data_IF_841642369281
#
_entry.id   IF_841642369281
#
_cell.length_a   1.000
_cell.length_b   1.000
_cell.length_c   1.000
_cell.angle_alpha   90.00
_cell.angle_beta   90.00
_cell.angle_gamma   90.00
#
_symmetry.space_group_name_H-M   'P 1'
#
loop_
_entity.id
_entity.type
_entity.pdbx_description
1 polymer ?
#
# COMPACT_ATOMS: atom_id res chain seq x y z
N UNK A 1 -4.91 -27.54 15.73
CA UNK A 1 -4.20 -28.63 14.98
C UNK A 1 -3.21 -29.39 15.64
N UNK A 2 -3.41 -30.73 15.40
CA UNK A 2 -2.58 -31.89 16.47
C UNK A 2 -1.23 -32.19 16.03
N UNK A 3 -0.53 -31.35 16.53
CA UNK A 3 0.93 -31.33 16.88
C UNK A 3 2.00 -32.67 16.19
N UNK A 4 1.20 -33.92 16.76
CA UNK A 4 1.60 -34.99 16.10
C UNK A 4 1.79 -35.21 14.61
N UNK A 5 0.09 -35.08 14.28
CA UNK A 5 -0.15 -35.71 12.77
C UNK A 5 1.17 -34.51 11.54
N UNK A 6 1.49 -33.27 12.36
CA UNK A 6 2.69 -32.56 11.25
C UNK A 6 3.95 -32.73 11.44
N UNK A 7 4.77 -33.18 12.51
CA UNK A 7 5.51 -33.66 12.84
C UNK A 7 5.72 -35.05 12.38
N UNK A 8 5.14 -35.69 12.33
CA UNK A 8 4.79 -37.39 11.26
C UNK A 8 4.82 -36.78 9.73
N UNK A 9 4.45 -36.17 9.41
CA UNK A 9 4.67 -35.09 7.99
C UNK A 9 5.83 -35.13 7.81
N UNK A 10 6.43 -34.20 8.80
CA UNK A 10 7.96 -33.65 8.52
C UNK A 10 8.63 -34.94 8.39
N UNK A 11 8.91 -35.73 8.99
CA UNK A 11 9.53 -37.39 9.62
C UNK A 11 9.54 -38.29 7.93
N UNK A 12 8.02 -38.07 7.41
CA UNK A 12 7.98 -39.02 6.48
C UNK A 12 8.55 -37.62 5.29
N UNK A 13 8.58 -36.65 5.06
CA UNK A 13 8.92 -35.76 4.00
C UNK A 13 10.75 -36.32 3.75
N UNK A 14 11.38 -36.27 5.14
CA UNK A 14 12.95 -36.52 5.20
C UNK A 14 12.73 -38.15 4.77
N UNK A 15 12.10 -38.78 5.11
CA UNK A 15 12.57 -40.37 4.83
C UNK A 15 12.37 -40.71 3.37
N UNK A 16 11.24 -40.06 2.68
CA UNK A 16 11.06 -40.28 1.00
C UNK A 16 12.47 -39.41 0.40
N UNK A 17 12.81 -38.21 0.97
CA UNK A 17 13.83 -37.38 0.59
C UNK A 17 15.52 -38.36 0.65
N UNK A 18 15.59 -39.12 1.40
CA UNK A 18 16.97 -39.63 1.57
C UNK A 18 16.59 -40.95 0.38
N UNK A 19 15.49 -41.43 0.26
CA UNK A 19 15.28 -42.48 -0.22
C UNK A 19 15.67 -42.27 -2.15
N UNK A 20 14.84 -40.80 -1.85
CA UNK A 20 14.95 -40.05 -3.61
C UNK A 20 16.61 -39.69 -4.08
N UNK A 21 17.35 -39.62 -2.67
CA UNK A 21 18.50 -39.23 -3.07
C UNK A 21 19.27 -40.64 -3.32
N UNK A 22 18.84 -41.65 -2.74
CA UNK A 22 19.72 -43.22 -2.83
C UNK A 22 18.95 -43.90 -3.98
N UNK A 23 18.04 -43.36 -4.62
CA UNK A 23 17.37 -44.24 -5.38
C UNK A 23 17.91 -43.67 -6.69
N UNK A 24 17.68 -42.36 -6.61
CA UNK A 24 17.56 -41.37 -8.01
C UNK A 24 16.23 -41.70 -9.59
N UNK A 25 15.82 -42.13 -8.54
CA UNK A 25 14.27 -42.41 -10.30
C UNK A 25 13.73 -41.24 -9.77
N UNK A 26 12.70 -41.25 -10.98
CA UNK A 26 11.69 -40.49 -10.72
C UNK A 26 10.31 -40.62 -9.72
N UNK A 27 10.79 -41.71 -9.96
CA UNK A 27 9.46 -42.29 -8.76
C UNK A 27 9.80 -42.24 -7.65
N UNK A 28 10.98 -42.35 -6.88
CA UNK A 28 11.41 -41.65 -5.87
C UNK A 28 11.25 -40.71 -5.60
N UNK A 29 11.63 -39.57 -6.24
CA UNK A 29 11.62 -37.90 -6.11
C UNK A 29 10.18 -37.27 -6.14
N UNK A 30 9.15 -38.22 -7.14
CA UNK A 30 8.00 -37.43 -7.32
C UNK A 30 7.45 -37.81 -5.85
N UNK A 31 7.30 -38.93 -5.22
CA UNK A 31 6.96 -39.36 -3.87
C UNK A 31 7.37 -38.31 -2.94
N UNK A 32 8.93 -38.09 -2.85
CA UNK A 32 8.98 -37.64 -1.90
C UNK A 32 8.66 -36.00 -2.37
N UNK A 33 8.66 -35.39 -3.42
CA UNK A 33 7.65 -34.19 -3.72
C UNK A 33 6.57 -33.83 -3.12
N UNK A 34 5.54 -35.38 -3.40
CA UNK A 34 4.18 -35.20 -2.85
C UNK A 34 3.81 -34.99 -1.57
N UNK A 35 5.18 -35.64 -1.03
CA UNK A 35 4.94 -35.48 0.54
C UNK A 35 5.47 -34.47 1.17
N UNK A 36 6.21 -33.24 0.57
CA UNK A 36 6.88 -32.15 0.54
C UNK A 36 5.52 -30.75 0.29
N UNK A 37 4.61 -31.28 -0.11
CA UNK A 37 3.43 -30.34 -0.76
C UNK A 37 2.43 -30.76 0.33
N UNK A 38 2.28 -31.93 1.12
CA UNK A 38 1.55 -32.00 2.43
C UNK A 38 1.91 -30.98 3.42
N UNK A 39 3.34 -30.46 3.49
CA UNK A 39 3.95 -29.94 4.49
C UNK A 39 2.93 -28.29 5.04
N UNK A 40 2.68 -27.95 5.89
CA UNK A 40 2.71 -27.05 6.12
C UNK A 40 3.76 -25.79 6.50
N UNK A 41 4.20 -24.38 6.13
CA UNK A 41 5.17 -24.20 5.57
C UNK A 41 5.73 -23.41 7.30
N UNK A 42 4.97 -23.19 8.17
CA UNK A 42 5.28 -22.89 9.85
C UNK A 42 5.86 -24.29 10.53
N UNK A 43 5.58 -25.42 9.88
CA UNK A 43 6.02 -26.59 10.55
C UNK A 43 7.58 -26.53 9.93
N UNK A 44 8.02 -26.83 8.60
CA UNK A 44 9.50 -26.29 7.92
C UNK A 44 9.94 -24.96 8.79
N UNK A 45 9.24 -23.79 9.45
CA UNK A 45 10.26 -23.39 10.05
C UNK A 45 10.50 -24.19 11.38
N UNK A 46 9.69 -24.77 11.73
CA UNK A 46 10.70 -25.20 13.11
C UNK A 46 11.78 -26.13 12.94
N UNK A 47 11.99 -26.72 12.08
CA UNK A 47 12.69 -27.87 11.71
C UNK A 47 13.96 -26.84 10.40
N UNK A 48 14.02 -25.73 10.09
CA UNK A 48 14.48 -25.30 8.78
C UNK A 48 15.63 -25.53 8.43
N UNK A 49 16.49 -25.80 9.40
CA UNK A 49 18.22 -25.92 9.09
C UNK A 49 18.43 -27.29 8.67
N UNK A 50 17.43 -28.21 8.89
CA UNK A 50 17.27 -30.06 8.49
C UNK A 50 16.71 -29.93 7.46
N UNK A 51 15.67 -29.26 7.21
CA UNK A 51 14.88 -29.16 6.26
C UNK A 51 15.64 -28.93 4.85
N UNK A 52 16.37 -27.38 4.94
CA UNK A 52 17.20 -27.15 3.90
C UNK A 52 18.88 -27.88 3.30
N UNK A 53 19.09 -28.34 4.60
CA UNK A 53 19.94 -29.65 4.24
C UNK A 53 19.59 -30.73 3.79
N UNK A 54 18.63 -31.17 3.94
CA UNK A 54 17.85 -32.45 3.58
C UNK A 54 17.57 -31.89 1.70
N UNK A 55 16.89 -30.78 1.28
CA UNK A 55 16.41 -30.13 0.27
C UNK A 55 17.67 -29.97 -0.47
N UNK A 56 18.70 -29.71 -0.50
CA UNK A 56 20.17 -29.47 -1.21
C UNK A 56 20.75 -30.99 -1.51
N UNK A 57 20.38 -32.15 -1.15
CA UNK A 57 20.60 -33.19 -1.65
C UNK A 57 19.42 -34.14 -2.58
N UNK A 58 18.51 -33.48 -2.57
CA UNK A 58 17.16 -33.86 -3.23
C UNK A 58 17.92 -33.93 -5.23
N UNK A 59 17.84 -34.95 -6.01
CA UNK A 59 17.83 -34.98 -7.37
C UNK A 59 16.84 -33.84 -8.00
N UNK A 60 17.44 -33.99 -9.35
CA UNK A 60 16.88 -32.37 -10.76
C UNK A 60 15.58 -33.11 -10.51
N UNK A 61 15.28 -34.26 -10.99
CA UNK A 61 14.11 -34.73 -10.98
C UNK A 61 12.80 -34.26 -9.87
N UNK A 62 13.21 -34.26 -8.53
CA UNK A 62 12.50 -33.56 -7.97
C UNK A 62 12.23 -31.98 -8.02
N UNK A 63 13.17 -31.46 -8.83
CA UNK A 63 12.96 -30.05 -8.88
C UNK A 63 12.49 -29.74 -10.45
N UNK A 64 12.31 -30.85 -11.15
CA UNK A 64 11.74 -30.62 -12.24
C UNK A 64 9.96 -30.96 -12.29
N UNK A 65 9.38 -31.61 -11.36
CA UNK A 65 7.89 -31.77 -10.46
C UNK A 65 8.08 -29.93 -9.92
N UNK A 66 8.76 -30.00 -9.21
CA UNK A 66 8.54 -28.41 -8.49
C UNK A 66 8.20 -27.30 -9.83
N UNK A 67 8.96 -27.37 -10.47
CA UNK A 67 9.25 -26.24 -11.80
C UNK A 67 7.72 -26.32 -12.94
N UNK A 68 7.09 -27.84 -12.47
CA UNK A 68 6.04 -28.01 -13.09
C UNK A 68 5.12 -27.55 -12.73
N UNK A 69 4.83 -27.78 -11.33
CA UNK A 69 3.97 -27.45 -10.29
C UNK A 69 3.81 -25.91 -10.13
N UNK A 70 5.08 -24.88 -10.11
CA UNK A 70 5.10 -23.86 -10.13
C UNK A 70 4.46 -23.21 -11.55
N UNK A 71 4.99 -24.05 -12.93
CA UNK A 71 4.36 -23.05 -13.93
C UNK A 71 2.72 -22.82 -14.23
N UNK A 72 2.16 -24.14 -13.16
CA UNK A 72 0.84 -24.43 -13.42
C UNK A 72 0.59 -23.42 -12.44
N UNK A 73 0.44 -23.73 -11.40
CA UNK A 73 0.22 -22.55 -9.95
C UNK A 73 -0.28 -21.31 -10.69
N UNK A 74 1.02 -20.84 -10.80
CA UNK A 74 1.33 -19.21 -11.76
C UNK A 74 -0.23 -18.59 -12.54
N UNK A 75 -0.49 -19.81 -13.24
CA UNK A 75 -1.59 -19.48 -14.18
C UNK A 75 -3.11 -20.12 -13.38
N UNK A 76 -2.97 -21.22 -12.74
CA UNK A 76 -4.31 -22.19 -12.36
C UNK A 76 -5.10 -21.79 -11.06
N UNK A 77 -3.61 -21.39 -10.16
CA UNK A 77 -3.98 -21.21 -8.34
C UNK A 77 -3.02 -20.34 -8.00
N UNK A 78 -3.24 -18.56 -8.26
CA UNK A 78 -1.85 -18.10 -7.81
C UNK A 78 -1.83 -17.74 -6.21
N UNK A 79 -2.98 -18.04 -5.82
CA UNK A 79 -2.97 -18.21 -4.17
C UNK A 79 -1.91 -19.49 -3.58
N UNK A 80 -1.98 -20.35 -4.19
CA UNK A 80 -0.98 -21.43 -3.51
C UNK A 80 0.83 -21.04 -4.33
N UNK A 81 0.75 -20.52 -5.21
CA UNK A 81 1.93 -19.65 -5.28
C UNK A 81 2.70 -19.09 -4.33
N UNK A 82 1.92 -17.75 -4.04
CA UNK A 82 1.98 -17.02 -2.62
C UNK A 82 2.31 -18.09 -1.48
N UNK A 83 1.52 -18.56 -1.22
CA UNK A 83 1.60 -19.58 0.07
C UNK A 83 3.02 -20.66 -0.51
N UNK A 84 2.56 -21.39 -0.91
CA UNK A 84 3.64 -22.40 -1.19
C UNK A 84 4.75 -22.34 -1.91
N UNK A 85 4.66 -21.84 -3.34
CA UNK A 85 5.85 -21.71 -3.54
C UNK A 85 7.31 -20.66 -3.52
N UNK A 86 6.41 -19.63 -2.98
CA UNK A 86 7.65 -18.34 -2.63
C UNK A 86 8.15 -19.28 -1.73
N UNK A 87 7.72 -19.65 -0.68
CA UNK A 87 9.04 -19.65 0.50
C UNK A 87 9.78 -21.27 0.08
N UNK A 88 9.72 -22.19 -0.39
CA UNK A 88 10.26 -23.16 -0.89
C UNK A 88 11.36 -22.42 -1.86
N UNK A 89 11.20 -21.35 -2.89
CA UNK A 89 12.06 -20.41 -3.72
C UNK A 89 13.02 -20.02 -2.84
N UNK A 90 12.80 -19.84 -1.50
CA UNK A 90 13.75 -18.83 -0.74
C UNK A 90 14.32 -19.64 0.07
N UNK A 91 14.49 -20.98 0.04
CA UNK A 91 15.34 -22.29 1.06
C UNK A 91 16.65 -23.00 -0.22
N UNK A 92 16.33 -23.12 -1.58
CA UNK A 92 16.66 -23.86 -2.21
C UNK A 92 18.27 -23.04 -2.42
N UNK A 93 19.47 -23.75 -2.82
CA UNK A 93 20.73 -23.35 -2.76
C UNK A 93 20.92 -22.82 -4.01
N UNK A 94 22.35 -21.94 -4.53
CA UNK A 94 22.13 -20.98 -5.34
C UNK A 94 21.99 -21.69 -6.85
N UNK A 95 23.24 -23.23 -6.51
CA UNK A 95 22.76 -24.48 -8.00
C UNK A 95 21.59 -24.57 -8.21
N UNK A 96 20.99 -24.91 -7.14
CA UNK A 96 19.25 -25.34 -7.27
C UNK A 96 18.37 -24.75 -7.97
N UNK A 97 18.70 -23.23 -7.44
CA UNK A 97 18.06 -22.37 -8.25
C UNK A 97 18.35 -21.60 -9.74
N UNK A 98 19.62 -21.71 -9.81
CA UNK A 98 19.77 -21.34 -11.75
C UNK A 98 19.19 -22.82 -11.99
N UNK A 99 19.11 -24.14 -11.70
CA UNK A 99 18.61 -24.99 -12.38
C UNK A 99 17.17 -25.09 -12.66
N UNK A 100 16.85 -24.57 -11.70
CA UNK A 100 14.88 -24.06 -11.81
C UNK A 100 14.89 -23.56 -12.20
N UNK A 101 15.28 -21.63 -12.33
CA UNK A 101 15.83 -20.91 -13.44
C UNK A 101 15.69 -21.74 -14.79
N UNK A 102 16.77 -22.36 -15.15
CA UNK A 102 16.88 -22.55 -16.26
C UNK A 102 16.00 -23.39 -16.65
N UNK A 103 15.06 -24.49 -15.96
CA UNK A 103 14.07 -25.10 -16.12
C UNK A 103 12.51 -24.15 -16.53
N UNK A 104 12.45 -23.23 -15.71
CA UNK A 104 11.18 -22.81 -15.70
C UNK A 104 11.18 -21.63 -17.06
N UNK A 105 12.31 -21.14 -17.42
CA UNK A 105 12.81 -20.44 -18.81
C UNK A 105 12.43 -21.52 -19.75
N UNK A 106 13.42 -22.90 -19.88
CA UNK A 106 12.84 -23.62 -21.15
C UNK A 106 11.62 -24.39 -21.01
N UNK A 107 10.64 -24.37 -20.08
CA UNK A 107 9.21 -24.92 -20.10
C UNK A 107 8.66 -23.70 -20.02
N UNK A 108 8.66 -22.36 -19.30
CA UNK A 108 7.80 -21.59 -19.80
C UNK A 108 7.84 -20.57 -20.71
N UNK A 109 8.76 -21.32 -22.00
CA UNK A 109 8.97 -20.42 -23.26
C UNK A 109 7.18 -20.84 -24.15
N UNK A 110 7.34 -21.95 -23.33
CA UNK A 110 5.58 -22.35 -24.13
C UNK A 110 4.47 -21.98 -23.24
N UNK A 111 4.56 -21.18 -21.89
CA UNK A 111 3.60 -20.37 -21.25
C UNK A 111 3.45 -18.85 -21.01
N UNK A 112 3.41 -17.58 -22.19
CA UNK A 112 3.94 -16.82 -21.42
C UNK A 112 3.89 -15.84 -20.26
N UNK A 113 2.54 -16.59 -19.59
CA UNK A 113 2.15 -15.65 -18.37
C UNK A 113 3.42 -16.14 -16.95
N UNK A 114 3.60 -17.49 -17.22
CA UNK A 114 4.92 -17.55 -16.41
C UNK A 114 6.37 -17.09 -16.34
N UNK A 115 6.78 -17.61 -18.07
CA UNK A 115 7.71 -16.83 -18.14
C UNK A 115 7.91 -15.50 -17.62
N UNK A 116 6.57 -14.21 -17.70
CA UNK A 116 6.83 -13.18 -17.46
C UNK A 116 6.37 -12.84 -16.09
N UNK A 117 6.15 -14.10 -15.26
CA UNK A 117 6.35 -13.48 -13.94
C UNK A 117 7.76 -13.91 -13.37
N UNK A 118 8.25 -15.11 -14.06
CA UNK A 118 9.90 -15.47 -12.99
C UNK A 118 10.28 -14.23 -14.06
N UNK A 119 10.68 -13.96 -15.32
CA UNK A 119 11.38 -12.86 -15.15
C UNK A 119 11.16 -11.38 -14.51
N UNK A 120 10.16 -11.18 -14.25
CA UNK A 120 9.47 -10.02 -13.26
C UNK A 120 10.01 -10.49 -11.46
N UNK A 121 10.32 -11.36 -11.17
CA UNK A 121 11.17 -11.75 -9.74
C UNK A 121 12.44 -11.87 -9.86
N UNK A 122 12.94 -12.34 -11.28
CA UNK A 122 14.43 -12.12 -10.94
C UNK A 122 14.58 -10.21 -11.12
N UNK A 123 14.46 -9.39 -12.00
CA UNK A 123 14.79 -8.35 -12.05
C UNK A 123 14.08 -7.10 -10.73
N UNK A 124 13.04 -7.63 -9.93
CA UNK A 124 12.64 -7.42 -8.60
C UNK A 124 14.26 -7.97 -7.51
N UNK A 125 14.58 -9.06 -7.64
CA UNK A 125 15.60 -9.25 -6.83
C UNK A 125 16.82 -8.73 -7.28
N UNK A 126 17.26 -8.05 -8.55
CA UNK A 126 18.53 -7.54 -9.06
C UNK A 126 17.98 -6.07 -8.61
N UNK A 127 17.10 -5.35 -7.70
CA UNK A 127 17.21 -4.18 -7.34
C UNK A 127 16.39 -3.14 -8.41
N UNK A 128 16.15 -3.82 -9.38
CA UNK A 128 15.15 -3.01 -10.68
C UNK A 128 13.67 -3.22 -10.89
N UNK A 129 12.74 -2.71 -9.49
CA UNK A 129 11.39 -2.83 -9.42
C UNK A 129 10.50 -2.30 -11.09
N UNK A 130 11.33 -1.15 -11.46
CA UNK A 130 10.35 -0.37 -12.47
C UNK A 130 10.84 -1.24 -13.68
N UNK A 131 11.74 -1.66 -14.15
CA UNK A 131 11.60 -3.07 -14.92
C UNK A 131 10.74 -4.39 -15.00
N UNK A 132 10.77 -4.89 -13.55
CA UNK A 132 10.09 -5.91 -13.43
C UNK A 132 8.62 -5.13 -13.34
N UNK A 133 7.95 -4.13 -12.80
CA UNK A 133 7.05 -3.52 -13.53
C UNK A 133 5.88 -4.26 -14.80
N UNK A 134 6.93 -3.77 -15.92
CA UNK A 134 6.29 -4.15 -17.19
C UNK A 134 6.33 -5.75 -17.62
N UNK A 135 6.79 -6.73 -16.80
CA UNK A 135 6.75 -8.28 -16.78
C UNK A 135 5.34 -8.48 -15.75
N UNK A 136 5.32 -8.30 -14.67
CA UNK A 136 3.60 -8.38 -14.06
C UNK A 136 2.83 -7.75 -14.49
N UNK A 137 2.58 -6.33 -14.97
CA UNK A 137 1.23 -5.79 -15.63
C UNK A 137 1.11 -6.57 -17.02
N UNK A 138 1.80 -7.43 -17.03
CA UNK A 138 0.78 -8.39 -17.87
C UNK A 138 0.22 -9.30 -17.38
N UNK A 139 0.34 -9.70 -16.39
CA UNK A 139 -0.08 -11.20 -15.68
C UNK A 139 -1.21 -10.46 -14.60
N UNK A 140 -2.40 -11.40 -15.38
CA UNK A 140 -4.01 -10.87 -15.05
C UNK A 140 -4.76 -11.16 -13.94
N UNK A 141 -3.99 -11.42 -12.79
CA UNK A 141 -4.19 -12.81 -11.52
C UNK A 141 -4.10 -11.92 -10.28
N UNK A 142 -4.29 -12.81 -8.90
CA UNK A 142 -4.03 -12.70 -7.47
C UNK A 142 -2.18 -12.12 -7.78
N UNK A 143 -1.57 -12.88 -8.19
CA UNK A 143 0.01 -13.17 -8.07
C UNK A 143 0.39 -11.57 -9.06
N UNK A 144 -0.10 -11.31 -9.86
CA UNK A 144 0.40 -9.95 -10.73
C UNK A 144 0.09 -9.17 -9.95
N UNK A 145 -1.18 -8.64 -9.41
CA UNK A 145 -1.32 -7.94 -8.24
C UNK A 145 -0.99 -7.71 -7.35
N UNK A 146 -0.09 -9.05 -6.56
CA UNK A 146 0.88 -8.83 -5.32
C UNK A 146 2.46 -8.51 -5.93
N UNK A 147 2.81 -8.83 -6.76
CA UNK A 147 4.26 -8.43 -6.68
C UNK A 147 4.37 -6.55 -7.98
N UNK A 148 3.11 -6.57 -8.49
CA UNK A 148 3.11 -5.40 -9.22
C UNK A 148 3.09 -4.45 -7.57
N UNK A 149 2.42 -4.80 -6.76
CA UNK A 149 1.75 -4.11 -5.80
C UNK A 149 2.99 -3.97 -4.64
N UNK A 150 4.04 -4.87 -4.60
CA UNK A 150 5.27 -4.97 -4.77
C UNK A 150 6.78 -4.02 -4.77
N UNK A 151 6.57 -3.94 -6.62
CA UNK A 151 7.29 -3.18 -6.97
C UNK A 151 7.00 -1.64 -6.58
N UNK A 152 5.49 -1.23 -6.83
CA UNK A 152 4.83 -0.21 -6.40
C UNK A 152 5.32 0.55 -5.12
N UNK A 153 6.06 -0.23 -4.02
CA UNK A 153 6.02 -0.21 -2.56
C UNK A 153 7.65 0.67 -2.67
N UNK A 154 8.36 -0.36 -3.72
CA UNK A 154 9.42 -0.31 -3.65
C UNK A 154 10.20 0.94 -4.37
N UNK A 155 9.02 1.44 -5.42
CA UNK A 155 8.93 2.84 -5.64
C UNK A 155 8.28 4.30 -5.22
N UNK A 156 7.80 3.54 -4.04
CA UNK A 156 7.51 4.75 -3.21
C UNK A 156 6.01 5.18 -3.55
N UNK A 157 5.72 4.24 -4.03
CA UNK A 157 4.11 4.64 -4.98
C UNK A 157 3.04 4.22 -3.59
N UNK A 158 3.23 4.49 -3.31
CA UNK A 158 2.11 3.64 -2.22
C UNK A 158 1.02 3.96 -2.10
N UNK A 159 0.63 4.95 -2.88
CA UNK A 159 -0.96 4.82 -3.32
C UNK A 159 -1.48 3.51 -4.26
N UNK A 160 -0.49 3.70 -5.27
CA UNK A 160 -0.73 2.50 -6.14
C UNK A 160 -0.20 1.03 -5.57
N UNK A 161 0.49 1.29 -4.81
CA UNK A 161 0.97 -0.35 -3.89
C UNK A 161 -0.67 -0.45 -2.72
N UNK A 162 -0.74 0.33 -1.98
CA UNK A 162 -1.84 -0.14 -1.27
C UNK A 162 -3.50 -0.58 -1.69
N UNK A 163 -3.68 -0.18 -2.58
CA UNK A 163 -4.88 -0.39 -3.69
C UNK A 163 -4.68 -1.69 -4.39
N UNK A 164 -3.58 -2.38 -4.43
CA UNK A 164 -3.53 -3.51 -5.49
C UNK A 164 -3.23 -4.46 -4.17
N UNK A 165 -2.50 -4.27 -2.97
CA UNK A 165 -2.28 -5.41 -1.63
C UNK A 165 -3.95 -5.03 -1.21
N UNK A 166 -4.64 -4.32 -1.08
CA UNK A 166 -6.23 -4.42 -0.82
C UNK A 166 -6.75 -5.37 -1.48
N UNK A 167 -6.63 -5.38 -3.00
CA UNK A 167 -7.53 -6.11 -3.87
C UNK A 167 -6.96 -7.42 -3.68
N UNK A 168 -6.21 -7.85 -3.48
CA UNK A 168 -5.40 -9.16 -2.85
C UNK A 168 -5.62 -9.43 -1.70
N UNK A 169 -5.92 -9.17 -0.93
CA UNK A 169 -6.18 -9.05 0.91
C UNK A 169 -8.14 -9.07 0.69
N UNK A 170 -8.72 -8.63 -0.45
CA UNK A 170 -9.98 -8.76 -0.48
C UNK A 170 -10.35 -10.00 -1.21
N UNK A 171 -9.78 -10.62 -1.80
CA UNK A 171 -9.52 -11.88 -2.83
C UNK A 171 -9.65 -13.04 -1.91
N UNK A 172 -8.76 -13.27 -0.77
CA UNK A 172 -8.59 -14.07 -0.23
C UNK A 172 -9.37 -13.93 1.25
N UNK A 173 -10.15 -12.95 1.25
CA UNK A 173 -11.28 -12.71 2.29
C UNK A 173 -12.44 -13.45 1.72
N UNK A 174 -12.97 -13.52 0.36
CA UNK A 174 -14.14 -13.84 -0.25
C UNK A 174 -13.56 -15.38 -0.59
N UNK A 175 -12.50 -15.99 -0.40
CA UNK A 175 -11.82 -17.25 -0.34
C UNK A 175 -12.28 -17.79 0.36
N UNK A 176 -11.99 -17.60 1.83
CA UNK A 176 -12.32 -17.52 3.17
C UNK A 176 -13.93 -17.68 3.66
N UNK A 177 -14.58 -16.71 3.11
CA UNK A 177 -15.95 -16.99 3.55
C UNK A 177 -16.84 -17.98 2.48
N UNK A 178 -16.08 -18.38 1.44
CA UNK A 178 -16.52 -19.07 0.56
C UNK A 178 -15.80 -20.98 1.00
N UNK A 179 -14.93 -20.55 1.59
CA UNK A 179 -14.24 -21.98 1.68
C UNK A 179 -13.77 -21.71 3.54
N UNK A 180 -14.58 -21.82 4.45
CA UNK A 180 -14.88 -21.20 5.92
C UNK A 180 -13.47 -22.08 6.34
N UNK A 181 -13.21 -23.29 6.06
CA UNK A 181 -12.02 -24.28 6.66
C UNK A 181 -10.40 -23.37 6.50
N UNK A 182 -10.41 -22.66 5.57
CA UNK A 182 -9.00 -21.87 5.55
C UNK A 182 -9.24 -20.54 6.34
N UNK A 183 -10.31 -20.70 7.02
CA UNK A 183 -9.84 -19.70 8.29
C UNK A 183 -8.70 -19.76 9.46
N UNK A 184 -8.88 -21.31 9.63
CA UNK A 184 -8.12 -22.08 10.30
C UNK A 184 -6.13 -22.16 9.83
N UNK A 185 -6.65 -21.72 8.15
CA UNK A 185 -5.08 -22.41 7.47
C UNK A 185 -3.84 -21.28 8.03
N UNK A 186 -3.29 -21.81 8.88
CA UNK A 186 -2.02 -20.74 9.19
C UNK A 186 -1.31 -19.85 8.09
N UNK A 187 -1.00 -20.71 6.64
CA UNK A 187 -0.06 -20.21 6.03
C UNK A 187 -0.48 -19.18 5.37
N UNK A 188 -2.29 -19.20 5.18
CA UNK A 188 -2.79 -17.73 4.33
C UNK A 188 -3.44 -16.92 5.50
N UNK A 189 -3.41 -17.44 6.38
CA UNK A 189 -3.24 -16.46 7.85
C UNK A 189 -1.84 -15.43 7.76
N UNK A 190 -0.58 -16.17 7.17
CA UNK A 190 0.89 -15.33 7.24
C UNK A 190 0.69 -14.35 6.29
N UNK A 191 -0.10 -15.10 4.84
CA UNK A 191 -0.24 -13.72 4.06
C UNK A 191 -1.20 -12.97 4.22
N UNK A 192 -2.24 -13.18 4.80
CA UNK A 192 -3.05 -11.65 5.01
C UNK A 192 -2.23 -10.63 6.31
N UNK A 193 -1.37 -11.30 6.89
CA UNK A 193 -0.45 -10.35 7.97
C UNK A 193 0.17 -9.50 6.83
N UNK A 194 0.70 -9.99 6.33
CA UNK A 194 2.04 -9.53 5.74
C UNK A 194 1.28 -8.54 4.77
N UNK A 195 -0.03 -9.11 4.17
CA UNK A 195 -0.69 -7.59 3.30
C UNK A 195 -1.24 -6.61 4.38
N UNK A 196 -1.93 -7.05 5.48
CA UNK A 196 -2.41 -5.69 6.31
C UNK A 196 -1.13 -5.15 6.66
N UNK A 197 0.06 -5.79 7.14
CA UNK A 197 1.37 -4.42 7.18
C UNK A 197 1.56 -3.54 5.98
N UNK A 198 1.82 -4.45 4.65
CA UNK A 198 2.06 -3.45 3.72
C UNK A 198 0.58 -2.09 4.06
N UNK A 199 -0.34 -2.72 3.50
CA UNK A 199 -1.56 -1.70 3.66
C UNK A 199 -1.58 -0.72 4.78
N UNK A 200 -1.19 -0.71 5.87
CA UNK A 200 -1.30 -0.30 7.28
C UNK A 200 0.19 0.84 6.85
N UNK A 201 1.36 0.44 6.35
CA UNK A 201 2.55 1.20 6.08
C UNK A 201 2.54 2.22 5.03
N UNK A 202 1.80 1.81 3.84
CA UNK A 202 1.50 2.08 2.74
C UNK A 202 0.44 3.25 2.96
N UNK A 203 -0.80 3.01 3.55
CA UNK A 203 -1.34 4.37 4.10
C UNK A 203 -0.83 5.32 5.45
N UNK A 204 -0.08 4.86 6.09
CA UNK A 204 0.88 6.10 7.22
C UNK A 204 1.49 6.82 6.32
N UNK A 205 1.94 6.62 5.11
CA UNK A 205 2.78 6.99 4.16
C UNK A 205 2.34 7.91 3.35
N UNK A 206 1.23 7.93 2.75
CA UNK A 206 0.21 8.64 2.32
C UNK A 206 -0.68 9.67 3.15
N UNK A 207 -0.71 9.50 4.47
CA UNK A 207 -1.42 10.33 5.46
C UNK A 207 -2.68 9.98 5.39
N UNK A 208 -2.96 8.63 5.07
CA UNK A 208 -4.69 7.70 5.14
C UNK A 208 -4.76 7.47 6.55
N UNK A 209 -4.22 8.32 7.39
CA UNK A 209 -4.43 7.64 9.23
C UNK A 209 -5.85 6.83 9.75
N UNK A 210 -6.97 7.16 9.28
CA UNK A 210 -8.21 6.49 9.28
C UNK A 210 -8.11 4.79 8.98
N UNK A 211 -8.19 5.23 7.59
CA UNK A 211 -7.53 3.83 7.00
C UNK A 211 -6.72 2.81 7.40
N UNK A 212 -5.29 3.75 7.63
CA UNK A 212 -4.11 2.76 8.39
C UNK A 212 -4.94 2.39 10.40
N UNK A 213 -5.92 3.03 11.05
CA UNK A 213 -6.18 2.59 11.89
C UNK A 213 -7.62 1.28 11.80
N UNK A 214 -8.27 1.57 10.59
CA UNK A 214 -9.31 0.65 10.39
C UNK A 214 -9.06 -0.79 10.20
N UNK A 215 -7.02 -0.93 9.22
CA UNK A 215 -6.44 -1.94 8.92
C UNK A 215 -5.75 -2.28 9.86
N UNK A 216 -5.61 -1.69 10.92
CA UNK A 216 -4.25 -2.05 12.19
C UNK A 216 -5.46 -3.33 13.32
N UNK A 217 -7.07 -2.58 13.12
CA UNK A 217 -8.11 -3.37 13.76
C UNK A 217 -8.53 -4.19 13.13
N UNK A 218 -8.57 -4.11 12.14
CA UNK A 218 -8.77 -5.75 11.41
C UNK A 218 -7.69 -6.83 11.91
N UNK A 219 -6.20 -6.29 11.69
CA UNK A 219 -5.40 -7.23 11.94
C UNK A 219 -5.90 -7.75 13.59
N UNK A 220 -6.30 -7.20 14.53
CA UNK A 220 -6.10 -7.65 15.72
C UNK A 220 -7.61 -8.51 15.94
N UNK A 221 -8.68 -8.62 15.08
CA UNK A 221 -9.84 -9.20 14.84
C UNK A 221 -9.27 -10.71 14.68
N UNK A 222 -8.14 -10.75 13.51
CA UNK A 222 -7.90 -12.24 12.84
C UNK A 222 -6.42 -12.66 13.77
N UNK A 223 -5.88 -11.65 14.89
CA UNK A 223 -4.72 -12.44 15.51
C UNK A 223 -4.88 -12.06 16.96
N UNK A 224 -4.98 -12.85 17.96
CA UNK A 224 -4.24 -11.90 19.03
C UNK A 224 -2.88 -11.57 19.39
N UNK A 225 -2.32 -11.13 19.98
CA UNK A 225 -1.03 -10.71 20.50
C UNK A 225 -0.22 -11.57 20.19
N UNK A 226 -0.08 -12.49 20.82
CA UNK A 226 0.76 -13.77 21.37
C UNK A 226 1.15 -14.23 19.89
N UNK A 227 -0.20 -14.49 18.98
CA UNK A 227 0.45 -14.91 17.88
C UNK A 227 0.87 -14.11 16.98
N UNK A 228 0.90 -12.85 16.78
CA UNK A 228 1.89 -12.21 16.27
C UNK A 228 2.87 -11.83 16.80
N UNK A 229 3.17 -11.98 17.89
CA UNK A 229 4.42 -11.88 18.39
C UNK A 229 4.72 -13.54 18.00
N UNK A 230 4.35 -14.65 17.95
CA UNK A 230 4.93 -15.41 17.44
C UNK A 230 5.73 -15.58 15.84
N UNK A 231 4.41 -15.21 15.24
CA UNK A 231 4.76 -15.23 13.73
C UNK A 231 5.99 -13.93 13.19
N UNK A 232 6.54 -13.51 14.04
CA UNK A 232 6.93 -12.20 13.69
C UNK A 232 8.75 -12.40 14.17
N UNK A 233 8.80 -13.17 15.29
CA UNK A 233 9.74 -13.46 15.96
C UNK A 233 10.66 -14.96 14.99
N UNK A 234 9.55 -15.98 14.23
CA UNK A 234 10.49 -16.92 13.51
C UNK A 234 11.09 -15.98 12.11
N UNK A 235 10.56 -14.93 12.14
CA UNK A 235 11.60 -14.04 10.08
C UNK A 235 12.36 -13.30 10.60
N UNK A 236 12.52 -13.32 11.78
CA UNK A 236 13.79 -11.53 11.68
C UNK A 236 15.29 -12.63 12.34
N UNK A 237 16.28 -12.22 11.30
CA UNK A 237 17.13 -12.43 11.39
C UNK A 237 17.97 -10.96 11.45
N UNK A 238 18.41 -11.38 13.22
CA UNK A 238 19.11 -10.34 13.46
C UNK A 238 19.63 -9.37 13.19
N UNK A 239 19.33 -7.72 12.92
CA UNK A 239 20.32 -6.76 12.43
C UNK A 239 20.14 -5.78 13.24
N UNK A 240 18.68 -5.23 13.82
CA UNK A 240 18.81 -4.34 14.45
C UNK A 240 17.67 -4.42 15.73
N UNK A 241 17.75 -4.40 16.96
CA UNK A 241 16.97 -4.87 17.74
C UNK A 241 14.97 -4.22 17.62
N UNK A 242 14.33 -4.36 16.39
CA UNK A 242 13.28 -3.78 16.44
C UNK A 242 12.65 -5.49 15.55
N UNK A 243 11.68 -6.10 15.45
CA UNK A 243 10.69 -7.12 15.16
C UNK A 243 9.94 -6.48 14.21
N UNK A 244 9.55 -7.26 13.43
CA UNK A 244 8.49 -6.53 12.26
C UNK A 244 7.27 -6.42 12.92
N UNK A 245 7.03 -7.23 14.27
CA UNK A 245 5.78 -6.52 15.14
C UNK A 245 6.21 -5.22 15.67
N UNK A 246 7.59 -5.40 16.10
CA UNK A 246 7.69 -3.71 16.80
C UNK A 246 7.55 -2.60 15.60
N UNK A 247 7.81 -2.92 14.22
CA UNK A 247 6.97 -1.94 13.38
C UNK A 247 6.00 -1.45 12.79
N UNK A 248 5.23 -2.91 12.76
CA UNK A 248 3.69 -2.83 12.92
C UNK A 248 3.47 -2.29 13.99
N UNK A 249 3.63 -2.32 15.26
CA UNK A 249 3.42 -1.54 16.38
C UNK A 249 3.25 -0.05 16.14
N UNK A 250 4.30 0.24 15.65
CA UNK A 250 5.17 1.63 15.53
C UNK A 250 4.00 2.47 14.46
N UNK A 251 3.72 1.75 13.37
CA UNK A 251 2.89 2.06 12.41
C UNK A 251 1.15 2.08 12.82
N UNK A 252 0.92 1.40 13.62
CA UNK A 252 -0.31 1.68 14.06
C UNK A 252 -0.54 2.29 15.10
N UNK A 253 0.59 2.77 15.84
CA UNK A 253 0.42 3.72 17.00
C UNK A 253 0.53 5.07 16.20
N UNK A 254 1.42 5.69 15.07
CA UNK A 254 1.68 6.63 14.50
C UNK A 254 0.03 7.10 13.75
N UNK A 255 -0.71 5.92 13.06
CA UNK A 255 -1.95 5.90 13.03
C UNK A 255 -3.13 6.84 13.90
N UNK A 256 -3.13 6.37 14.72
CA UNK A 256 -3.36 6.56 16.79
C UNK A 256 -3.40 7.77 16.82
N UNK A 257 -2.05 8.60 16.68
CA UNK A 257 -1.51 9.73 17.24
C UNK A 257 -2.36 10.73 16.40
N UNK A 258 -1.82 10.29 15.50
CA UNK A 258 -2.42 11.37 14.12
C UNK A 258 -4.02 11.77 14.15
N UNK A 259 -4.75 11.02 14.54
CA UNK A 259 -6.05 10.48 14.96
C UNK A 259 -6.50 11.55 16.28
N UNK A 260 -5.13 11.79 17.37
CA UNK A 260 -5.22 11.91 18.79
C UNK A 260 -6.15 11.30 19.71
N UNK A 261 -6.55 9.56 19.15
CA UNK A 261 -6.47 8.63 19.45
C UNK A 261 -5.96 8.01 21.23
N UNK A 262 -5.08 9.14 21.71
CA UNK A 262 -4.46 8.79 22.58
C UNK A 262 -4.82 7.44 23.68
N UNK A 263 -5.49 7.46 24.19
CA UNK A 263 -6.51 6.60 25.08
C UNK A 263 -6.38 5.01 24.48
N UNK A 264 -7.00 5.05 23.17
CA UNK A 264 -6.78 3.85 22.28
C UNK A 264 -5.19 3.60 22.10
N UNK A 265 -4.64 4.08 21.78
CA UNK A 265 -2.99 4.26 21.93
C UNK A 265 -2.55 3.59 23.33
N UNK A 266 -2.18 4.08 23.96
CA UNK A 266 -2.04 3.97 25.99
C UNK A 266 -2.05 2.39 25.95
N UNK A 267 -3.79 2.23 26.01
CA UNK A 267 -4.51 1.18 26.33
C UNK A 267 -3.79 -0.41 25.23
N UNK A 268 -3.64 -0.45 24.34
CA UNK A 268 -2.88 -1.15 23.41
C UNK A 268 -1.42 -1.06 23.61
N UNK A 269 -0.78 -0.29 23.87
CA UNK A 269 0.82 -0.22 24.27
C UNK A 269 1.03 -0.59 25.51
N UNK A 270 0.08 -0.69 26.21
CA UNK A 270 0.15 -1.15 27.85
C UNK A 270 -0.04 -2.83 28.24
N UNK A 271 -1.00 -2.96 27.11
CA UNK A 271 -1.01 -4.38 26.70
C UNK A 271 0.07 -5.38 25.72
N UNK A 272 0.70 -4.52 25.09
CA UNK A 272 2.01 -4.82 24.02
C UNK A 272 2.97 -4.83 25.41
N UNK A 273 3.55 -4.06 25.72
CA UNK A 273 4.91 -3.69 27.16
C UNK A 273 4.52 -5.08 27.96
N UNK A 274 3.26 -5.47 28.09
CA UNK A 274 3.62 -7.14 29.10
C UNK A 274 4.32 -8.18 28.41
N UNK A 275 4.19 -7.79 26.75
CA UNK A 275 4.04 -8.97 26.22
C UNK A 275 5.58 -8.88 25.87
N UNK A 276 6.07 -7.40 25.87
CA UNK A 276 7.64 -6.94 25.73
C UNK A 276 7.83 -6.43 26.70
N UNK A 277 8.39 -6.79 27.56
CA UNK A 277 8.81 -5.99 28.40
C UNK A 277 10.17 -5.35 27.84
N UNK A 278 11.22 -5.90 27.67
CA UNK A 278 12.80 -5.79 26.52
C UNK A 278 12.72 -4.80 25.23
N UNK A 279 11.46 -4.28 25.16
CA UNK A 279 11.37 -3.47 23.88
C UNK A 279 11.20 -1.87 23.76
N UNK A 280 12.54 -1.49 23.65
CA UNK A 280 13.28 -0.12 23.71
C UNK A 280 11.79 0.91 22.78
N UNK A 281 11.54 0.09 21.99
CA UNK A 281 10.77 0.84 21.17
C UNK A 281 9.61 1.53 21.54
N UNK A 282 8.73 0.10 22.14
CA UNK A 282 7.48 0.03 22.90
C UNK A 282 7.09 0.57 23.79
N UNK A 283 8.37 1.16 24.59
CA UNK A 283 8.94 1.73 25.97
C UNK A 283 8.17 3.56 25.54
N UNK A 284 9.85 3.81 24.41
CA UNK A 284 9.52 4.78 23.95
C UNK A 284 8.03 5.83 23.42
N UNK A 285 7.37 4.64 23.00
CA UNK A 285 6.02 4.81 22.09
C UNK A 285 5.03 5.57 23.52
N UNK A 286 5.04 4.28 24.17
CA UNK A 286 4.29 4.32 24.92
C UNK A 286 4.57 5.30 26.57
N UNK A 287 5.86 6.43 26.72
CA UNK A 287 6.32 7.57 27.34
C UNK A 287 5.64 8.39 26.65
N UNK A 288 5.87 8.50 25.05
CA UNK A 288 5.75 9.79 24.13
C UNK A 288 4.21 9.78 24.21
N UNK A 289 3.63 8.97 24.17
CA UNK A 289 1.71 8.69 24.01
C UNK A 289 0.99 9.59 25.29
N UNK A 290 1.49 8.79 26.44
CA UNK A 290 1.15 8.89 27.58
C UNK A 290 1.80 10.45 28.05
N UNK A 291 2.84 11.58 28.08
CA UNK A 291 3.13 12.60 27.82
C UNK A 291 1.64 13.74 27.54
N UNK A 292 1.35 13.03 25.83
CA UNK A 292 0.55 13.40 25.23
C UNK A 292 -1.34 13.30 25.46
N UNK A 293 -1.34 12.27 26.18
CA UNK A 293 -2.71 12.23 26.61
C UNK A 293 -2.91 12.93 28.36
N UNK A 294 -1.69 13.10 29.10
CA UNK A 294 -1.49 13.47 29.65
C UNK A 294 -2.03 14.98 29.80
N UNK A 295 -1.28 15.35 28.73
CA UNK A 295 -1.06 17.47 28.04
C UNK A 295 -2.75 17.33 27.49
N UNK A 296 -3.30 16.35 27.22
CA UNK A 296 -4.74 16.93 26.29
C UNK A 296 -5.57 16.72 27.93
N UNK A 297 -5.69 15.97 28.85
CA UNK A 297 -6.46 15.40 30.21
C UNK A 297 -6.25 17.21 31.16
N UNK A 298 -4.87 17.44 31.64
CA UNK A 298 -4.80 18.60 32.03
C UNK A 298 -4.99 19.60 31.00
N UNK A 299 -5.55 20.01 29.68
CA UNK A 299 -5.82 20.98 28.75
C UNK A 299 -7.70 20.64 29.17
N UNK A 300 -7.78 19.54 29.00
CA UNK A 300 -9.49 19.32 29.26
C UNK A 300 -10.04 19.16 30.71
N UNK A 301 -9.39 19.47 31.70
CA UNK A 301 -9.09 19.30 32.84
C UNK A 301 -9.34 21.34 33.68
N UNK A 302 -8.50 22.16 32.54
CA UNK A 302 -8.38 23.15 32.84
C UNK A 302 -9.08 24.30 32.47
N UNK A 303 -9.50 23.37 31.33
CA UNK A 303 -10.39 24.44 29.54
C UNK A 303 -11.98 24.42 30.62
N UNK A 304 -12.66 23.62 30.62
CA UNK A 304 -14.02 23.39 31.67
C UNK A 304 -14.11 24.76 32.93
N UNK A 305 -13.05 24.71 33.62
CA UNK A 305 -13.80 25.76 34.39
C UNK A 305 -13.31 27.76 33.88
N UNK A 306 -12.28 27.70 32.92
CA UNK A 306 -12.04 28.92 32.40
C UNK A 306 -13.33 29.02 31.30
N UNK A 307 -14.07 27.91 30.62
CA UNK A 307 -15.19 27.85 29.77
C UNK A 307 -16.96 28.04 30.88
N UNK A 308 -16.41 28.66 32.17
CA UNK A 308 -17.77 28.81 32.60
C UNK A 308 -18.60 29.50 31.84
N UNK A 309 -20.02 28.59 32.21
CA UNK A 309 -21.24 29.03 31.01
C UNK A 309 -21.36 30.34 29.87
N UNK A 310 -20.93 29.70 28.83
CA UNK A 310 -20.66 30.90 27.81
C UNK A 310 -22.12 31.73 28.00
N UNK A 311 -21.64 32.91 28.38
CA UNK A 311 -22.14 34.27 27.61
C UNK A 311 -21.58 34.38 26.27
N UNK A 312 -22.46 34.55 25.30
CA UNK A 312 -21.81 34.42 24.39
C UNK A 312 -20.87 35.19 23.79
N UNK A 313 -19.94 34.66 23.42
CA UNK A 313 -18.29 35.02 23.48
C UNK A 313 -17.56 35.73 22.13
N UNK A 314 -17.41 36.61 21.48
CA UNK A 314 -16.31 36.84 20.64
C UNK A 314 -16.12 35.81 19.76
N UNK A 315 -16.36 36.59 18.52
CA UNK A 315 -16.51 36.16 16.83
C UNK A 315 -14.87 36.10 17.11
N UNK A 316 -14.29 36.94 17.71
CA UNK A 316 -12.66 37.28 16.68
C UNK A 316 -11.48 35.85 17.30
N UNK A 317 -12.16 35.60 18.53
CA UNK A 317 -11.10 34.29 18.88
C UNK A 317 -11.34 32.73 18.46
N UNK A 318 -12.55 33.06 17.69
CA UNK A 318 -12.74 31.49 16.60
C UNK A 318 -12.23 31.77 15.28
N UNK A 319 -12.06 32.79 14.85
CA UNK A 319 -11.27 33.30 13.91
C UNK A 319 -9.84 32.89 13.75
N UNK A 320 -8.96 33.20 14.67
CA UNK A 320 -8.04 32.63 14.94
C UNK A 320 -7.25 31.16 15.13
N UNK A 321 -8.29 30.16 15.67
CA UNK A 321 -8.62 28.78 15.45
C UNK A 321 -8.85 28.41 14.58
N UNK A 322 -9.75 28.96 13.60
CA UNK A 322 -10.10 28.89 12.25
C UNK A 322 -9.25 28.89 11.31
N UNK A 323 -8.11 30.04 11.25
CA UNK A 323 -7.32 29.94 10.52
C UNK A 323 -6.24 28.68 10.34
N UNK A 324 -6.05 28.21 11.81
CA UNK A 324 -5.35 26.56 11.71
C UNK A 324 -5.61 25.88 11.20
N UNK A 325 -6.98 25.28 10.88
CA UNK A 325 -7.56 24.64 10.00
C UNK A 325 -8.11 24.74 8.82
N UNK A 326 -7.91 26.23 8.39
CA UNK A 326 -7.76 26.45 6.42
C UNK A 326 -6.78 25.72 6.12
N UNK A 327 -5.67 25.09 6.91
CA UNK A 327 -4.25 24.81 5.88
C UNK A 327 -4.45 23.55 5.36
N UNK A 328 -6.32 23.38 5.28
CA UNK A 328 -6.31 22.29 3.57
C UNK A 328 -6.40 22.91 2.49
N UNK A 329 -5.96 22.35 1.26
CA UNK A 329 -5.58 22.94 0.09
C UNK A 329 -6.45 23.39 -0.66
N UNK A 330 -6.49 24.77 -1.29
CA UNK A 330 -7.90 25.08 -2.30
C UNK A 330 -8.35 23.96 -3.53
N UNK A 331 -7.04 22.93 -4.13
CA UNK A 331 -7.61 21.90 -4.66
C UNK A 331 -8.65 20.29 -3.83
N UNK A 332 -8.27 20.68 -2.77
CA UNK A 332 -8.92 19.75 -1.57
C UNK A 332 -10.72 20.35 -1.48
N UNK A 333 -10.73 21.43 -1.31
CA UNK A 333 -11.83 22.40 -1.51
C UNK A 333 -12.76 22.01 -2.86
N UNK A 334 -12.18 22.43 -4.22
CA UNK A 334 -12.78 21.93 -5.36
C UNK A 334 -12.97 20.42 -5.42
N UNK A 335 -12.11 20.15 -5.36
CA UNK A 335 -12.66 18.30 -5.45
C UNK A 335 -13.37 18.21 -4.39
N UNK A 336 -13.63 18.56 -3.16
CA UNK A 336 -15.01 17.96 -2.27
C UNK A 336 -16.46 18.98 -3.37
N UNK A 337 -16.03 20.10 -3.59
CA UNK A 337 -16.86 20.92 -4.40
C UNK A 337 -17.62 19.62 -5.60
N UNK A 338 -16.94 19.57 -6.34
CA UNK A 338 -16.77 18.09 -7.47
C UNK A 338 -17.61 16.91 -6.96
N UNK A 339 -17.06 16.68 -5.84
CA UNK A 339 -17.49 14.93 -5.56
C UNK A 339 -19.16 15.10 -4.52
N UNK A 340 -19.78 16.81 -3.96
CA UNK A 340 -20.54 16.51 -3.62
C UNK A 340 -21.82 17.39 -4.87
N UNK A 341 -21.02 17.36 -5.73
CA UNK A 341 -21.73 17.82 -6.90
C UNK A 341 -22.35 19.23 -7.13
N UNK A 342 -21.38 19.93 -6.68
CA UNK A 342 -21.33 21.60 -6.50
C UNK A 342 -20.79 21.80 -8.21
N UNK A 343 -21.48 23.19 -8.15
CA UNK A 343 -21.03 23.83 -9.66
C UNK A 343 -19.62 24.55 -9.42
N UNK A 344 -18.66 24.17 -9.79
CA UNK A 344 -17.00 24.90 -9.90
C UNK A 344 -16.96 26.00 -10.68
N UNK A 345 -16.63 26.76 -11.04
CA UNK A 345 -16.56 27.98 -11.95
C UNK A 345 -17.58 28.02 -12.80
N UNK A 346 -18.80 27.94 -11.89
CA UNK A 346 -19.69 27.88 -13.16
C UNK A 346 -20.17 26.88 -13.92
N UNK A 347 -19.59 25.94 -13.78
CA UNK A 347 -19.61 24.80 -14.44
C UNK A 347 -19.63 23.07 -13.77
N UNK A 348 -20.48 22.31 -14.17
CA UNK A 348 -20.09 20.90 -13.66
C UNK A 348 -19.19 20.15 -14.43
N UNK A 349 -17.93 19.93 -13.43
CA UNK A 349 -16.79 19.30 -13.61
C UNK A 349 -16.58 18.14 -13.14
N UNK A 350 -15.91 17.61 -13.20
CA UNK A 350 -14.76 16.31 -12.68
C UNK A 350 -13.69 16.44 -12.92
N UNK A 351 -13.03 15.71 -11.87
CA UNK A 351 -11.75 15.50 -11.78
C UNK A 351 -11.46 14.34 -12.69
N UNK A 352 -10.66 14.68 -13.84
CA UNK A 352 -9.71 14.02 -14.90
C UNK A 352 -9.09 13.09 -14.49
N UNK A 353 -9.32 11.97 -15.01
CA UNK A 353 -8.57 10.59 -14.67
C UNK A 353 -8.31 10.06 -16.21
N UNK A 354 -7.32 9.44 -16.05
CA UNK A 354 -6.54 8.75 -17.63
C UNK A 354 -5.54 7.37 -17.16
N UNK A 355 -4.52 7.11 -18.20
CA UNK A 355 -3.91 6.25 -17.62
C UNK A 355 -2.65 6.60 -17.60
N UNK A 356 -2.11 7.95 -17.40
CA UNK A 356 -1.30 8.59 -16.90
C UNK A 356 -1.61 9.25 -15.27
N UNK A 357 -2.78 9.14 -14.70
CA UNK A 357 -3.04 9.40 -13.45
C UNK A 357 -4.80 9.83 -13.00
N UNK A 358 -4.58 10.08 -11.76
CA UNK A 358 -5.77 11.35 -11.43
C UNK A 358 -5.68 13.00 -11.54
N UNK A 359 -6.68 13.88 -12.40
CA UNK A 359 -6.08 15.06 -12.72
C UNK A 359 -5.83 15.65 -11.09
N UNK A 360 -5.19 15.38 -9.73
CA UNK A 360 -4.96 16.51 -9.04
C UNK A 360 -3.46 16.26 -8.99
N UNK A 361 -2.71 17.18 -8.45
CA UNK A 361 -1.25 17.38 -8.89
C UNK A 361 -0.95 16.68 -10.56
N UNK A 362 -1.60 17.10 -11.33
CA UNK A 362 -1.36 15.97 -12.53
C UNK A 362 -0.15 16.45 -13.24
N UNK A 363 0.84 15.45 -13.87
CA UNK A 363 1.92 15.37 -14.80
C UNK A 363 1.98 14.84 -15.71
N UNK A 364 2.88 15.59 -16.67
CA UNK A 364 2.59 14.86 -18.32
C UNK A 364 3.58 15.15 -18.68
N UNK A 365 4.00 14.30 -19.59
CA UNK A 365 5.53 14.07 -20.18
C UNK A 365 6.03 15.13 -21.13
N UNK A 366 4.78 15.69 -21.55
CA UNK A 366 4.94 16.90 -22.51
C UNK A 366 4.63 18.46 -21.68
N UNK A 367 4.89 18.18 -20.34
CA UNK A 367 4.78 19.45 -19.60
C UNK A 367 6.09 19.56 -18.29
N UNK A 368 6.92 20.74 -18.48
CA UNK A 368 7.23 21.14 -17.19
C UNK A 368 7.24 21.65 -16.79
N UNK A 369 6.51 20.97 -15.00
CA UNK A 369 6.09 21.29 -13.98
C UNK A 369 4.46 20.62 -13.37
N UNK A 370 4.11 20.15 -12.87
CA UNK A 370 2.81 19.81 -11.86
C UNK A 370 1.65 20.86 -12.44
N UNK A 371 0.83 20.44 -12.84
CA UNK A 371 -0.60 21.54 -12.79
C UNK A 371 -1.73 20.69 -11.44
N UNK A 372 -2.26 21.83 -11.51
CA UNK A 372 -2.39 21.83 -9.66
C UNK A 372 -3.52 20.83 -9.70
N UNK A 373 -5.07 20.95 -10.78
CA UNK A 373 -5.98 20.50 -11.04
C UNK A 373 -6.26 20.39 -12.59
N UNK A 374 -6.32 18.97 -13.74
CA UNK A 374 -6.96 18.88 -14.74
C UNK A 374 -8.47 18.17 -13.88
N UNK A 375 -9.53 18.97 -14.74
CA UNK A 375 -10.55 18.81 -14.74
C UNK A 375 -11.25 18.81 -15.77
N UNK A 376 -12.08 18.38 -16.12
CA UNK A 376 -13.35 17.66 -17.33
C UNK A 376 -14.50 18.24 -16.97
N UNK A 377 -15.26 18.74 -18.48
CA UNK A 377 -17.01 18.63 -18.49
C UNK A 377 -17.26 17.92 -19.41
N UNK A 378 -17.73 16.77 -18.89
CA UNK A 378 -17.91 15.69 -19.88
C UNK A 378 -18.82 16.08 -20.63
N UNK A 379 -20.25 17.10 -20.52
CA UNK A 379 -21.08 17.29 -21.66
C UNK A 379 -20.04 18.50 -22.71
N UNK A 380 -19.53 19.16 -22.61
CA UNK A 380 -18.77 19.62 -23.63
C UNK A 380 -17.54 19.13 -23.78
N UNK A 381 -16.81 17.83 -23.23
CA UNK A 381 -15.47 17.00 -23.79
C UNK A 381 -14.49 18.31 -23.65
N UNK A 382 -14.27 19.24 -23.10
CA UNK A 382 -13.49 20.08 -22.16
C UNK A 382 -12.72 19.68 -21.26
N UNK A 383 -11.12 19.50 -21.62
CA UNK A 383 -10.58 19.48 -20.50
C UNK A 383 -10.05 21.34 -19.91
N UNK A 384 -9.82 21.62 -18.66
CA UNK A 384 -9.44 22.50 -18.12
C UNK A 384 -8.28 22.04 -17.22
N UNK A 385 -6.87 23.05 -17.34
CA UNK A 385 -6.05 23.28 -16.76
C UNK A 385 -6.32 24.18 -15.22
N UNK A 386 -5.78 24.18 -14.17
CA UNK A 386 -6.07 25.12 -13.26
C UNK A 386 -4.93 25.16 -12.57
N UNK A 387 -4.25 26.23 -12.53
CA UNK A 387 -3.54 26.85 -11.56
C UNK A 387 -4.28 27.38 -10.33
N UNK A 388 -3.97 27.14 -9.37
CA UNK A 388 -4.34 27.59 -8.13
C UNK A 388 -2.96 28.70 -7.51
N UNK A 389 -3.44 29.88 -7.05
CA UNK A 389 -2.71 30.74 -6.46
C UNK A 389 -3.35 31.57 -4.87
N UNK A 390 -2.82 31.43 -3.76
CA UNK A 390 -2.78 31.51 -2.54
C UNK A 390 -2.52 33.31 -2.13
N UNK A 391 -2.20 33.83 -2.85
CA UNK A 391 -1.64 35.45 -2.99
C UNK A 391 -1.42 36.29 -4.62
N UNK A 392 -1.63 37.15 -4.08
CA UNK A 392 -1.61 37.77 -5.52
C UNK A 392 -0.56 37.60 -6.77
N UNK A 393 -0.77 36.94 -7.88
CA UNK A 393 0.02 36.68 -9.31
C UNK A 393 0.26 37.75 -10.40
N UNK A 394 0.97 37.49 -10.98
CA UNK A 394 1.56 38.81 -12.03
C UNK A 394 1.35 37.54 -13.58
N UNK A 395 1.85 38.03 -14.50
CA UNK A 395 1.69 37.38 -16.18
C UNK A 395 2.62 35.61 -15.66
N UNK A 396 3.57 35.32 -14.82
CA UNK A 396 3.87 34.46 -14.65
C UNK A 396 3.14 33.41 -14.62
N UNK A 397 2.25 33.52 -14.27
CA UNK A 397 0.99 32.39 -13.69
C UNK A 397 0.25 31.99 -15.06
N UNK A 398 0.10 33.42 -15.69
CA UNK A 398 -0.56 33.25 -17.06
C UNK A 398 0.24 32.48 -18.24
N UNK A 399 1.59 32.61 -18.49
CA UNK A 399 2.47 32.24 -19.07
C UNK A 399 2.53 30.20 -18.64
N UNK A 400 2.51 30.29 -17.36
CA UNK A 400 2.31 29.05 -16.99
C UNK A 400 1.02 28.14 -17.34
N UNK A 401 -0.01 28.70 -17.62
CA UNK A 401 -1.00 27.93 -17.69
C UNK A 401 -1.02 27.61 -19.19
N UNK A 402 -0.90 28.38 -20.30
CA UNK A 402 -0.63 28.73 -21.74
C UNK A 402 0.45 27.62 -22.16
N UNK A 403 1.63 27.27 -21.30
CA UNK A 403 2.49 26.49 -21.01
C UNK A 403 1.76 24.90 -20.65
N UNK A 404 0.84 24.94 -19.97
CA UNK A 404 0.38 23.54 -19.75
C UNK A 404 -0.80 23.32 -20.69
N UNK A 405 -1.93 24.26 -21.23
CA UNK A 405 -2.30 23.97 -21.73
C UNK A 405 -1.79 23.44 -23.69
N UNK A 406 -0.59 24.09 -23.91
CA UNK A 406 0.05 23.54 -24.98
C UNK A 406 0.58 22.11 -24.79
N UNK A 407 0.92 21.64 -24.16
CA UNK A 407 1.02 20.45 -23.44
C UNK A 407 0.14 19.27 -22.94
N UNK A 408 -0.94 19.57 -22.75
CA UNK A 408 -2.10 19.04 -22.36
C UNK A 408 -2.71 18.45 -24.43
N UNK A 409 -2.73 19.86 -24.83
CA UNK A 409 -3.37 19.34 -26.57
C UNK A 409 -2.27 19.03 -27.17
N UNK A 410 -1.35 18.41 -26.38
CA UNK A 410 -0.41 17.38 -27.87
C UNK A 410 -0.40 15.92 -27.21
N UNK A 411 -1.10 15.38 -26.28
CA UNK A 411 -1.82 14.14 -25.61
C UNK A 411 -3.10 14.07 -26.28
N UNK A 412 -4.28 15.00 -26.60
CA UNK A 412 -5.56 14.90 -26.46
C UNK A 412 -5.99 15.52 -27.65
N UNK A 413 -7.09 14.44 -28.55
CA UNK A 413 -8.14 15.81 -29.27
C UNK A 413 -9.22 16.57 -28.86
N UNK A 414 -9.21 16.29 -27.25
CA UNK A 414 -10.13 17.64 -26.80
C UNK A 414 -10.30 18.60 -26.21
N UNK A 415 -10.68 19.76 -25.95
CA UNK A 415 -10.35 20.67 -26.61
C UNK A 415 -9.71 21.75 -25.22
N UNK A 416 -9.13 21.92 -24.89
CA UNK A 416 -8.22 22.19 -23.49
C UNK A 416 -8.36 23.51 -23.54
N UNK A 417 -8.90 24.12 -22.14
CA UNK A 417 -8.75 25.72 -21.75
C UNK A 417 -8.23 25.85 -20.48
N UNK A 418 -7.99 26.92 -19.85
CA UNK A 418 -6.94 26.97 -18.69
C UNK A 418 -7.83 28.15 -17.88
N UNK A 419 -8.03 27.73 -16.07
CA UNK A 419 -9.00 28.16 -15.62
C UNK A 419 -7.17 29.02 -14.26
N UNK A 420 -7.31 30.04 -14.28
CA UNK A 420 -6.52 30.63 -12.65
C UNK A 420 -7.05 31.02 -12.05
N UNK A 421 -7.20 30.93 -11.05
CA UNK A 421 -7.79 30.85 -9.68
C UNK A 421 -6.56 31.34 -8.41
N UNK A 422 -7.02 32.51 -8.40
CA UNK A 422 -6.46 33.48 -6.79
C UNK A 422 -6.96 34.45 -6.31
N UNK A 423 -6.42 34.96 -5.13
CA UNK A 423 -6.95 35.99 -3.79
C UNK A 423 -7.42 37.11 -4.81
N UNK A 424 -6.33 37.77 -5.52
CA UNK A 424 -6.03 38.98 -5.88
C UNK A 424 -5.58 39.57 -7.16
N UNK A 425 -5.90 39.77 -8.38
CA UNK A 425 -5.30 39.74 -9.71
C UNK A 425 -4.66 40.93 -9.90
N UNK A 426 -3.27 41.11 -10.52
CA UNK A 426 -2.69 42.41 -11.09
C UNK A 426 -3.91 42.80 -11.85
N UNK A 427 -4.00 44.74 -12.43
CA UNK A 427 -4.70 44.50 -13.40
C UNK A 427 -3.86 44.51 -15.01
N UNK A 428 -2.73 44.02 -14.76
CA UNK A 428 -2.06 43.67 -16.37
C UNK A 428 -2.21 42.25 -16.82
N UNK A 429 -2.42 41.37 -15.04
CA UNK A 429 -3.22 40.09 -15.78
C UNK A 429 -4.44 40.25 -16.11
N UNK A 430 -5.32 40.62 -15.51
CA UNK A 430 -6.77 40.56 -15.95
C UNK A 430 -6.75 41.45 -17.47
N UNK A 431 -5.89 42.38 -17.81
CA UNK A 431 -5.85 42.87 -19.19
C UNK A 431 -5.70 41.64 -20.31
N UNK A 432 -4.42 40.77 -19.65
CA UNK A 432 -4.08 40.21 -20.69
C UNK A 432 -5.32 38.83 -21.03
N UNK A 433 -5.54 38.34 -19.93
CA UNK A 433 -6.13 37.00 -19.97
C UNK A 433 -7.80 37.40 -20.84
N UNK A 434 -8.72 38.69 -20.61
CA UNK A 434 -9.69 39.33 -20.85
C UNK A 434 -9.54 39.52 -22.80
N UNK A 435 -8.36 39.62 -23.25
CA UNK A 435 -7.94 39.34 -24.53
C UNK A 435 -8.10 37.83 -24.81
N UNK A 436 -8.45 36.36 -23.88
CA UNK A 436 -7.55 35.30 -24.27
C UNK A 436 -8.65 34.57 -24.19
N UNK A 437 -9.17 34.11 -25.23
CA UNK A 437 -10.59 32.71 -25.04
C UNK A 437 -10.01 31.53 -24.44
N UNK A 438 -9.09 31.17 -24.61
CA UNK A 438 -8.69 30.25 -23.76
C UNK A 438 -8.31 29.98 -22.39
N UNK A 439 -7.96 31.34 -21.77
CA UNK A 439 -8.07 31.44 -19.98
C UNK A 439 -9.16 32.37 -19.72
N UNK A 440 -9.44 31.20 -18.32
CA UNK A 440 -10.25 32.04 -17.66
C UNK A 440 -9.79 32.19 -16.29
N UNK A 441 -10.38 33.54 -15.93
CA UNK A 441 -9.59 34.15 -14.63
C UNK A 441 -10.94 34.32 -13.37
N UNK A 442 -10.61 34.04 -12.73
CA UNK A 442 -11.31 33.60 -11.22
C UNK A 442 -10.49 34.58 -9.97
N UNK A 443 -11.09 35.08 -9.21
CA UNK A 443 -10.82 35.25 -7.55
C UNK A 443 -12.05 34.31 -7.07
N UNK A 444 -11.44 34.31 -5.95
CA UNK A 444 -12.02 33.54 -4.74
C UNK A 444 -11.86 34.94 -3.59
N UNK A 445 -12.98 34.93 -3.09
CA UNK A 445 -13.66 35.88 -2.31
C UNK A 445 -14.02 35.63 -0.51
N UNK A 446 -13.38 35.30 -0.23
CA UNK A 446 -14.23 35.38 1.38
C UNK A 446 -14.61 36.68 2.11
N UNK A 447 -15.31 36.66 2.42
CA UNK A 447 -15.66 38.22 3.25
C UNK A 447 -16.66 37.05 4.48
N UNK A 448 -16.40 37.73 5.64
CA UNK A 448 -17.22 38.23 6.59
C UNK A 448 -18.16 38.53 6.83
N UNK A 449 -19.22 38.58 6.18
CA UNK A 449 -19.89 39.95 6.16
C UNK A 449 -20.84 39.96 8.07
N UNK A 450 -20.94 41.18 8.83
CA UNK A 450 -22.01 41.31 9.91
C UNK A 450 -22.85 41.74 9.74
N UNK A 451 -23.68 40.13 9.51
CA UNK A 451 -25.41 40.75 9.42
C UNK A 451 -25.78 41.32 11.99
N UNK A 452 -26.68 42.44 10.85
CA UNK A 452 -26.52 43.27 12.51
C UNK A 452 -26.82 42.81 13.53
#
# INVERSE_FOLDING_TARGET
MNKYEDEAGLQRFYRLAIKACEEQTRESAFKAYQAMLDLQIHIVYSDYNRFEEVLATLPDSFLDYYVSDVIKDISEAPINYLLSHKFFFGMISDEQYEYVKQQLTLQGESEPMAYNFIRGVELLTEDTPEIALFYFNTIDNQLGDYYLAVCYYNLENYKNARRLFQAVLTDIQELQKSAPQLNEDTDLRLLSYDLCQYILSASVSIGEFKTAEENGDVLLTLFDLKSLIAITESYTANIDDKTDFDIWVNNYIVALDKQTNYKKAVKFLERVKKLRPDSTLIEFLLESVSDKISRQETANKILPPIFHKKRAFGINDFVSANRLALEKNLEDLIELQIKYGMQVFGKDLEVYQDNAGYGKQYTNPNIKGIIDLLLIDKKTDTLYVLELKRNDAGIEVYNQVKRYIKGVKKGTSKTVKGIICLHQATNSLIEMVKTDEEVNLFTYHFEFKKLG
#
